data_IF_628724610168
#
_entry.id   IF_628724610168
#
_cell.length_a   1.000
_cell.length_b   1.000
_cell.length_c   1.000
_cell.angle_alpha   90.00
_cell.angle_beta   90.00
_cell.angle_gamma   90.00
#
_symmetry.space_group_name_H-M   'P 1'
#
loop_
_entity.id
_entity.type
_entity.pdbx_description
1 polymer ?
#
# COMPACT_ATOMS: atom_id res chain seq x y z
N UNK A 1 9.81 7.44 7.81
CA UNK A 1 8.71 6.72 6.75
C UNK A 1 7.51 6.75 7.68
N UNK A 2 6.00 7.01 7.16
CA UNK A 2 5.38 7.03 7.95
C UNK A 2 4.80 6.15 9.12
N UNK A 3 5.24 5.18 8.47
CA UNK A 3 4.92 3.74 9.09
C UNK A 3 5.37 3.88 10.48
N UNK A 4 6.73 3.85 10.44
CA UNK A 4 7.85 4.44 11.63
C UNK A 4 7.83 5.51 12.15
N UNK A 5 6.73 5.91 12.03
CA UNK A 5 6.05 7.85 13.17
C UNK A 5 4.92 6.81 13.44
N UNK A 6 4.18 6.26 12.99
CA UNK A 6 2.91 5.78 13.76
C UNK A 6 3.14 4.25 14.44
N UNK A 7 4.11 3.42 14.96
CA UNK A 7 4.94 2.87 15.68
C UNK A 7 5.24 3.54 16.87
N UNK A 8 5.86 4.26 16.58
CA UNK A 8 6.62 5.16 17.76
C UNK A 8 5.62 6.12 18.73
N UNK A 9 4.22 6.16 17.48
CA UNK A 9 3.33 7.00 18.70
C UNK A 9 2.64 5.81 19.50
N UNK A 10 2.37 4.62 18.98
CA UNK A 10 1.44 3.11 19.54
C UNK A 10 2.56 2.98 20.62
N UNK A 11 3.56 2.92 20.39
CA UNK A 11 5.20 2.70 21.38
C UNK A 11 5.88 3.53 22.90
N UNK A 12 4.69 5.02 22.36
CA UNK A 12 5.06 5.72 23.25
C UNK A 12 4.55 7.32 23.39
N UNK A 13 3.65 7.59 23.71
CA UNK A 13 3.00 8.83 24.28
C UNK A 13 3.74 9.94 24.18
N UNK A 14 4.99 10.29 24.36
CA UNK A 14 6.20 11.04 24.75
C UNK A 14 6.18 11.86 23.56
N UNK A 15 6.14 11.24 22.19
CA UNK A 15 6.84 12.09 20.72
C UNK A 15 6.01 13.01 19.93
N UNK A 16 6.16 14.17 20.87
CA UNK A 16 5.02 15.35 19.75
C UNK A 16 5.05 15.08 18.21
N UNK A 17 6.17 15.19 17.80
CA UNK A 17 6.53 15.19 16.16
C UNK A 17 5.74 14.19 16.01
N UNK A 18 5.77 12.99 16.11
CA UNK A 18 4.82 11.74 15.61
C UNK A 18 3.18 12.05 15.19
N UNK A 19 2.91 12.40 16.18
CA UNK A 19 1.00 12.82 16.51
C UNK A 19 1.00 13.62 14.82
N UNK A 20 1.84 14.71 14.34
CA UNK A 20 1.11 15.36 13.38
C UNK A 20 1.37 14.33 12.74
N UNK A 21 2.56 13.64 12.08
CA UNK A 21 2.79 12.69 11.18
C UNK A 21 1.47 11.39 10.89
N UNK A 22 0.80 11.07 12.18
CA UNK A 22 -0.01 10.52 12.35
C UNK A 22 -1.17 11.05 11.72
N UNK A 23 -1.37 12.11 12.17
CA UNK A 23 -2.56 13.58 11.56
C UNK A 23 -2.65 13.36 10.39
N UNK A 24 -1.33 13.92 9.75
CA UNK A 24 -1.58 13.58 8.12
C UNK A 24 -1.74 12.78 7.14
N UNK A 25 -1.26 11.30 8.20
CA UNK A 25 -1.31 9.79 7.97
C UNK A 25 -3.33 9.57 7.69
N UNK A 26 -3.80 10.11 8.34
CA UNK A 26 -5.61 10.00 8.59
C UNK A 26 -5.43 10.91 7.68
N UNK A 27 -5.81 12.03 7.93
CA UNK A 27 -5.98 13.02 7.00
C UNK A 27 -6.04 12.77 5.54
N UNK A 28 -5.08 12.19 5.01
CA UNK A 28 -5.15 12.08 3.63
C UNK A 28 -5.38 10.67 3.27
N UNK A 29 -5.49 9.81 4.46
CA UNK A 29 -6.37 8.46 4.62
C UNK A 29 -8.00 8.83 4.43
N UNK A 30 -8.40 9.75 5.30
CA UNK A 30 -10.03 9.87 4.84
C UNK A 30 -10.05 10.94 3.67
N UNK A 31 -9.57 11.98 3.41
CA UNK A 31 -9.47 12.48 1.69
C UNK A 31 -9.49 11.57 0.38
N UNK A 32 -8.25 11.09 0.66
CA UNK A 32 -7.90 9.78 -0.43
C UNK A 32 -7.79 8.50 -0.64
N UNK A 33 -7.84 7.84 0.40
CA UNK A 33 -7.81 6.98 0.49
C UNK A 33 -6.61 5.96 -0.12
N UNK A 34 -7.02 4.86 -1.05
CA UNK A 34 -6.00 4.44 -1.22
C UNK A 34 -5.26 4.79 -2.04
N UNK A 35 -5.83 5.97 -2.84
CA UNK A 35 -5.17 6.73 -4.24
C UNK A 35 -3.67 6.85 -3.87
N UNK A 36 -3.56 7.61 -2.48
CA UNK A 36 -1.62 7.61 -2.39
C UNK A 36 -1.04 6.44 -2.79
N UNK A 37 -1.21 5.48 -2.72
CA UNK A 37 -0.50 4.61 -2.76
C UNK A 37 -0.47 4.00 -4.32
N UNK A 38 -1.78 4.93 -5.12
CA UNK A 38 -1.35 4.45 -6.44
C UNK A 38 -0.57 5.38 -7.15
N UNK A 39 -0.69 6.57 -6.81
CA UNK A 39 0.05 7.49 -7.40
C UNK A 39 0.96 8.51 -6.69
N UNK A 40 1.23 8.26 -5.64
CA UNK A 40 2.47 9.52 -4.56
C UNK A 40 3.13 8.24 -4.05
N UNK A 41 3.27 7.10 -3.99
CA UNK A 41 4.23 6.17 -3.47
C UNK A 41 5.19 5.85 -4.08
N UNK A 42 6.31 6.22 -4.24
CA UNK A 42 7.32 5.57 -4.98
C UNK A 42 7.45 4.06 -5.35
N UNK A 43 7.86 3.43 -4.14
CA UNK A 43 7.80 1.94 -3.61
C UNK A 43 6.56 1.30 -4.93
N UNK A 44 5.39 2.21 -4.90
CA UNK A 44 4.50 1.37 -5.91
C UNK A 44 4.90 1.83 -7.43
N UNK A 45 5.13 3.05 -7.39
CA UNK A 45 5.47 3.42 -9.02
C UNK A 45 6.99 2.61 -9.18
N UNK A 46 7.69 1.81 -8.66
CA UNK A 46 9.05 0.93 -8.42
C UNK A 46 8.10 -0.25 -9.16
N UNK A 47 7.32 -0.62 -8.30
CA UNK A 47 6.87 -2.33 -8.81
C UNK A 47 6.03 -2.01 -9.86
N UNK A 48 5.15 -0.66 -10.71
CA UNK A 48 4.48 -0.62 -11.59
C UNK A 48 5.84 -1.27 -12.71
N UNK A 49 6.99 0.04 -12.91
CA UNK A 49 7.60 -0.46 -13.39
C UNK A 49 7.83 -1.46 -14.10
N UNK A 50 8.09 -2.11 -12.94
CA UNK A 50 8.78 -3.72 -12.95
C UNK A 50 7.65 -5.16 -13.67
N UNK A 51 6.77 -4.40 -13.49
CA UNK A 51 5.70 -5.36 -14.31
C UNK A 51 5.19 -4.53 -15.53
N UNK A 52 6.12 -3.55 -16.10
CA UNK A 52 5.88 -3.07 -17.47
C UNK A 52 6.56 -4.30 -17.91
N UNK A 53 7.73 -5.09 -17.43
CA UNK A 53 8.82 -5.68 -18.40
C UNK A 53 8.38 -7.03 -18.83
N UNK A 54 8.21 -7.34 -20.37
CA UNK A 54 7.32 -8.31 -21.15
C UNK A 54 7.79 -9.65 -20.10
N UNK A 55 7.38 -10.59 -19.97
CA UNK A 55 7.32 -12.15 -19.39
C UNK A 55 5.88 -12.68 -18.78
N UNK A 56 5.57 -13.83 -18.30
CA UNK A 56 4.76 -14.11 -17.96
C UNK A 56 3.46 -13.90 -16.80
N UNK A 57 2.68 -12.96 -17.39
CA UNK A 57 2.02 -12.07 -16.18
C UNK A 57 0.55 -13.32 -15.39
N UNK A 58 1.02 -13.32 -13.98
CA UNK A 58 0.18 -14.32 -13.35
C UNK A 58 -0.53 -13.70 -12.35
N UNK A 59 -2.80 -14.19 -12.74
CA UNK A 59 -3.52 -13.65 -12.23
C UNK A 59 -3.35 -13.19 -10.99
N UNK A 60 -3.33 -13.22 -10.17
CA UNK A 60 -3.81 -12.84 -8.25
C UNK A 60 -5.32 -12.94 -8.22
N UNK A 61 -6.10 -13.19 -8.74
CA UNK A 61 -7.57 -14.18 -8.57
C UNK A 61 -7.59 -15.27 -7.37
N UNK A 62 -6.69 -16.09 -7.80
CA UNK A 62 -6.87 -17.32 -6.69
C UNK A 62 -6.20 -16.98 -5.22
N UNK A 63 -5.53 -15.84 -5.35
CA UNK A 63 -4.27 -15.62 -4.09
C UNK A 63 -5.27 -14.73 -3.24
N UNK A 64 -6.39 -14.36 -3.28
CA UNK A 64 -7.23 -13.51 -3.07
C UNK A 64 -7.35 -13.72 -1.05
N UNK A 65 -6.91 -14.72 -0.95
CA UNK A 65 -6.68 -14.92 1.00
C UNK A 65 -5.45 -14.48 1.60
N UNK A 66 -4.40 -14.35 0.32
CA UNK A 66 -3.37 -13.32 1.11
C UNK A 66 -3.18 -12.29 1.31
N UNK A 67 -4.36 -11.36 0.53
CA UNK A 67 -4.27 -10.03 0.75
C UNK A 67 -4.52 -9.88 2.63
N UNK A 68 -5.37 -10.66 2.99
CA UNK A 68 -5.55 -10.56 4.56
C UNK A 68 -4.10 -10.38 5.47
N UNK A 69 -3.29 -11.02 4.85
CA UNK A 69 -1.95 -11.24 5.32
C UNK A 69 -1.00 -9.73 5.63
N UNK A 70 -1.37 -8.70 5.12
CA UNK A 70 -1.07 -7.53 5.37
C UNK A 70 -1.79 -6.75 6.85
N UNK A 71 -2.94 -7.20 6.71
CA UNK A 71 -3.90 -6.74 7.97
C UNK A 71 -3.10 -7.66 9.37
N UNK A 72 -2.52 -8.59 9.27
CA UNK A 72 -1.76 -9.25 10.21
C UNK A 72 -0.66 -8.63 10.56
N UNK A 73 0.15 -8.63 9.28
CA UNK A 73 1.67 -7.94 9.23
C UNK A 73 0.95 -6.07 10.32
N UNK A 74 0.07 -6.03 10.20
CA UNK A 74 -0.48 -4.42 10.05
C UNK A 74 -0.51 -4.61 11.67
N UNK A 75 -1.09 -5.56 12.53
CA UNK A 75 -1.46 -5.68 14.03
C UNK A 75 -0.41 -6.34 14.37
N UNK A 76 0.24 -7.15 13.95
CA UNK A 76 1.66 -8.19 14.79
C UNK A 76 2.36 -6.65 14.99
N UNK A 77 3.14 -5.84 13.53
CA UNK A 77 4.11 -5.44 13.79
C UNK A 77 3.81 -3.64 13.88
N UNK A 78 3.09 -3.74 13.76
CA UNK A 78 2.81 -1.55 13.93
C UNK A 78 1.87 -1.56 15.18
N UNK A 79 1.41 -2.82 15.75
CA UNK A 79 0.26 -2.48 16.96
C UNK A 79 1.30 -3.42 18.17
N UNK A 80 1.31 -4.31 17.94
CA UNK A 80 2.03 -5.42 19.09
C UNK A 80 3.21 -5.12 19.32
N UNK A 81 3.62 -5.89 18.53
CA UNK A 81 5.54 -5.40 18.61
C UNK A 81 6.09 -4.09 19.17
N UNK A 82 5.85 -3.13 18.82
CA UNK A 82 6.20 -1.49 19.46
C UNK A 82 5.91 -1.50 21.07
N UNK A 83 4.73 -1.93 21.52
CA UNK A 83 3.90 -1.81 22.34
C UNK A 83 5.16 -2.88 23.66
N UNK A 84 5.67 -4.19 23.54
CA UNK A 84 6.37 -5.14 23.81
C UNK A 84 8.01 -4.83 24.18
N UNK A 85 8.14 -3.77 23.01
CA UNK A 85 9.83 -3.75 22.48
C UNK A 85 9.80 -2.41 22.68
N UNK A 86 10.16 -1.93 23.67
CA UNK A 86 10.41 -0.12 23.89
C UNK A 86 12.12 -0.45 24.04
N UNK A 87 12.52 0.48 23.34
CA UNK A 87 13.96 1.23 23.57
C UNK A 87 14.16 1.86 24.59
N UNK A 88 15.54 1.81 25.07
CA UNK A 88 16.31 2.49 26.37
C UNK A 88 16.18 4.13 26.06
N UNK A 89 15.51 4.41 24.82
CA UNK A 89 14.65 6.16 24.66
C UNK A 89 13.03 6.11 24.93
N UNK A 90 12.50 4.91 25.09
CA UNK A 90 10.91 4.93 25.48
C UNK A 90 10.32 5.03 24.20
N UNK A 91 11.06 4.96 22.90
CA UNK A 91 10.45 4.49 21.82
C UNK A 91 10.25 3.18 21.18
N UNK A 92 8.82 2.68 21.00
CA UNK A 92 8.48 1.34 20.33
C UNK A 92 9.71 1.46 19.32
N UNK A 93 10.21 0.06 19.05
CA UNK A 93 10.81 0.25 18.27
C UNK A 93 10.14 -0.17 16.84
N UNK A 94 10.90 0.55 15.59
CA UNK A 94 9.98 0.28 14.20
C UNK A 94 10.30 -1.16 13.91
N UNK A 95 9.72 -2.05 14.54
CA UNK A 95 10.18 -3.37 13.54
C UNK A 95 10.12 -3.81 11.97
N UNK A 96 8.94 -3.34 11.70
CA UNK A 96 7.98 -3.48 9.62
C UNK A 96 9.48 -2.25 9.09
N UNK A 97 9.88 -1.47 9.64
CA UNK A 97 10.51 -0.77 8.52
C UNK A 97 12.07 -1.39 8.70
N UNK A 98 12.54 -1.63 10.05
CA UNK A 98 14.13 -1.69 10.53
C UNK A 98 14.05 -3.22 9.76
N UNK A 99 13.16 -4.53 9.94
CA UNK A 99 13.49 -5.75 9.61
C UNK A 99 12.53 -6.07 8.29
N UNK A 100 11.57 -5.85 7.94
CA UNK A 100 10.57 -6.35 6.78
C UNK A 100 11.31 -5.12 5.41
N UNK A 101 10.85 -4.39 5.41
CA UNK A 101 10.15 -3.00 4.74
C UNK A 101 12.00 -3.16 3.67
N UNK A 102 11.74 -3.15 2.29
CA UNK A 102 12.81 -2.83 1.19
C UNK A 102 12.96 -1.49 1.07
N UNK A 103 12.10 -0.51 1.47
CA UNK A 103 11.60 0.73 0.78
C UNK A 103 13.27 1.59 1.28
N UNK A 104 13.30 1.21 2.75
CA UNK A 104 14.74 1.63 3.01
C UNK A 104 16.09 1.39 2.65
N UNK A 105 16.12 0.10 1.77
CA UNK A 105 16.90 -0.05 1.18
C UNK A 105 17.13 0.72 -0.40
N UNK A 106 16.26 0.42 -1.23
CA UNK A 106 15.79 0.80 -2.26
C UNK A 106 16.41 2.41 -2.39
N UNK A 107 15.68 3.23 -1.77
CA UNK A 107 15.86 4.74 -1.80
C UNK A 107 16.34 5.29 -0.64
N UNK A 108 17.27 4.32 0.23
CA UNK A 108 18.13 5.32 1.06
C UNK A 108 19.75 4.25 1.08
N UNK A 109 19.68 2.96 1.54
CA UNK A 109 20.82 2.31 1.80
C UNK A 109 21.79 2.31 0.86
N UNK A 110 20.74 1.95 -0.43
CA UNK A 110 21.80 1.74 -1.94
C UNK A 110 22.03 3.20 -2.66
N UNK A 111 21.53 3.95 -2.40
CA UNK A 111 21.97 5.98 -3.12
C UNK A 111 23.16 6.09 -2.07
N UNK A 112 23.13 5.86 -0.63
CA UNK A 112 24.06 6.29 0.35
C UNK A 112 25.68 5.32 0.36
N UNK A 113 25.01 4.39 0.30
CA UNK A 113 26.38 3.64 -0.05
C UNK A 113 27.21 3.40 -1.42
N UNK A 114 26.51 4.35 -2.72
CA UNK A 114 26.89 4.90 -3.30
C UNK A 114 27.78 6.05 -3.52
N UNK A 115 27.25 7.18 -2.96
CA UNK A 115 27.81 8.44 -2.76
C UNK A 115 29.16 8.14 -1.43
N UNK A 116 28.55 7.45 -0.30
CA UNK A 116 29.69 7.52 0.55
C UNK A 116 30.25 5.79 1.06
N UNK A 117 32.01 5.98 1.11
CA UNK A 117 32.44 4.95 1.08
C UNK A 117 32.36 4.59 2.92
N UNK A 118 32.07 5.29 3.41
CA UNK A 118 32.44 5.06 5.08
C UNK A 118 30.58 4.19 5.82
N UNK A 119 29.56 4.74 4.65
CA UNK A 119 28.38 3.65 4.87
C UNK A 119 28.88 2.41 4.46
N UNK A 120 29.49 2.46 3.41
CA UNK A 120 29.39 1.15 2.96
C UNK A 120 30.09 -0.01 3.56
N UNK A 121 30.58 0.51 4.10
CA UNK A 121 31.96 -0.51 5.54
C UNK A 121 31.31 -1.17 6.34
N UNK A 122 30.33 0.24 6.90
CA UNK A 122 29.42 -0.54 7.89
C UNK A 122 27.95 -1.33 7.99
N UNK A 123 27.62 -1.63 6.63
CA UNK A 123 26.96 -2.35 6.01
C UNK A 123 27.03 -3.29 6.92
N UNK A 124 25.75 -3.80 7.58
CA UNK A 124 26.03 -5.37 8.35
C UNK A 124 25.27 -6.13 8.01
N UNK A 125 24.83 -7.62 8.11
CA UNK A 125 24.28 -8.87 7.93
C UNK A 125 22.22 -8.24 7.93
N UNK A 126 22.05 -6.98 7.88
CA UNK A 126 20.92 -6.87 8.19
C UNK A 126 20.53 -6.37 6.83
N UNK A 127 21.58 -5.55 6.42
CA UNK A 127 21.39 -4.71 4.91
C UNK A 127 20.96 -5.98 4.00
N UNK A 128 22.04 -7.24 4.14
CA UNK A 128 21.86 -8.22 3.33
C UNK A 128 20.70 -8.97 3.28
N UNK A 129 20.03 -9.00 4.79
CA UNK A 129 18.80 -9.60 4.70
C UNK A 129 17.93 -9.10 3.95
N UNK A 130 17.98 -7.81 3.95
CA UNK A 130 17.03 -6.63 3.47
C UNK A 130 17.32 -6.64 1.96
N UNK A 131 18.12 -7.05 1.45
CA UNK A 131 18.49 -6.97 0.20
C UNK A 131 18.06 -8.51 -0.73
N UNK A 132 17.61 -9.50 0.70
CA UNK A 132 16.90 -10.46 -0.63
C UNK A 132 15.58 -10.58 -0.27
N UNK A 133 15.36 -9.75 0.82
CA UNK A 133 13.82 -9.27 0.45
C UNK A 133 13.35 -8.32 -0.78
N UNK A 134 14.39 -7.08 -0.56
CA UNK A 134 14.42 -6.71 -1.69
C UNK A 134 14.55 -7.21 -3.48
N UNK A 135 15.56 -8.11 -3.60
CA UNK A 135 15.24 -9.33 -4.67
C UNK A 135 13.88 -10.00 -5.05
N UNK A 136 13.48 -10.97 -3.85
CA UNK A 136 12.62 -11.55 -3.98
C UNK A 136 11.14 -10.59 -4.20
N UNK A 137 11.08 -9.52 -4.06
CA UNK A 137 9.92 -8.44 -4.08
C UNK A 137 10.03 -8.28 -5.82
N UNK A 138 11.48 -7.55 -5.93
CA UNK A 138 11.75 -7.78 -7.67
C UNK A 138 10.92 -8.48 -8.10
N UNK A 139 11.36 -9.76 -8.32
CA UNK A 139 10.99 -11.15 -8.96
C UNK A 139 9.48 -10.72 -8.85
N UNK A 140 8.94 -11.06 -8.08
CA UNK A 140 7.51 -10.87 -7.99
C UNK A 140 6.41 -10.19 -8.46
N UNK A 141 7.11 -8.95 -8.47
CA UNK A 141 6.76 -7.42 -8.70
C UNK A 141 6.75 -7.65 -10.61
N UNK A 142 8.10 -8.58 -11.17
CA UNK A 142 7.70 -8.93 -12.91
C UNK A 142 6.45 -9.35 -13.08
N UNK A 143 6.30 -10.72 -12.24
CA UNK A 143 5.10 -12.14 -12.42
C UNK A 143 3.72 -11.43 -11.70
N UNK A 144 4.00 -10.87 -10.76
CA UNK A 144 2.26 -10.29 -10.40
C UNK A 144 2.37 -8.75 -9.97
N UNK A 145 1.08 -8.08 -10.13
CA UNK A 145 1.13 -6.60 -10.04
C UNK A 145 1.09 -6.15 -8.35
N UNK A 146 1.58 -5.34 -8.10
CA UNK A 146 1.86 -4.87 -7.30
C UNK A 146 1.80 -5.74 -6.26
N UNK A 147 3.00 -7.20 -5.76
CA UNK A 147 2.79 -8.25 -4.52
C UNK A 147 3.20 -7.59 -3.00
N UNK A 148 4.17 -6.51 -3.19
CA UNK A 148 4.46 -6.10 -2.05
C UNK A 148 3.41 -5.36 -1.31
N UNK A 149 2.69 -4.41 -1.37
CA UNK A 149 1.79 -3.42 -1.61
C UNK A 149 0.41 -4.38 -1.11
N UNK A 150 -0.21 -5.31 -1.90
CA UNK A 150 -1.04 -6.53 -1.97
C UNK A 150 -0.87 -6.88 -0.85
N UNK A 151 0.01 -7.53 -0.58
CA UNK A 151 0.13 -8.82 0.32
C UNK A 151 0.64 -8.35 2.06
N UNK A 152 1.76 -7.27 1.75
CA UNK A 152 2.49 -7.39 3.01
C UNK A 152 3.05 -5.98 3.57
N UNK A 153 2.51 -5.05 2.68
CA UNK A 153 2.66 -3.00 3.12
C UNK A 153 1.55 -2.98 4.13
N UNK A 154 2.00 -2.73 5.15
CA UNK A 154 1.17 -2.40 6.39
C UNK A 154 0.63 -0.92 5.94
N UNK A 155 0.79 -0.02 5.22
CA UNK A 155 0.43 1.61 5.19
C UNK A 155 -0.55 0.95 3.92
N UNK A 156 -0.22 0.14 3.19
CA UNK A 156 -1.06 -0.57 2.12
C UNK A 156 -2.46 -0.92 3.03
N UNK A 157 -2.30 -2.07 3.93
CA UNK A 157 -3.49 -2.75 4.88
C UNK A 157 -4.22 -1.32 5.41
N UNK A 158 -3.24 -0.42 6.37
CA UNK A 158 -3.71 1.02 6.76
C UNK A 158 -5.00 2.03 6.00
N UNK A 159 -4.16 2.21 4.89
CA UNK A 159 -5.19 2.78 3.72
C UNK A 159 -6.25 1.84 3.71
N UNK A 160 -6.41 0.81 3.02
CA UNK A 160 -7.13 0.05 2.57
C UNK A 160 -8.29 0.16 3.33
N UNK A 161 -8.28 0.30 5.19
CA UNK A 161 -9.33 0.65 5.99
C UNK A 161 -9.89 2.09 6.01
N UNK A 162 -9.00 2.65 5.51
CA UNK A 162 -9.71 4.25 5.37
C UNK A 162 -10.17 4.62 4.08
N UNK A 163 -10.22 3.39 2.88
CA UNK A 163 -10.92 3.48 1.71
C UNK A 163 -12.40 3.51 1.75
N UNK A 164 -12.65 2.79 2.94
CA UNK A 164 -14.22 2.67 2.91
C UNK A 164 -14.68 3.95 3.18
N UNK A 165 -14.26 4.95 3.95
CA UNK A 165 -14.60 6.62 4.31
C UNK A 165 -14.11 7.15 3.70
N UNK A 166 -13.29 6.79 2.95
CA UNK A 166 -12.80 8.33 2.16
C UNK A 166 -13.29 8.86 1.35
N UNK A 167 -13.38 10.04 0.93
CA UNK A 167 -13.99 11.48 0.47
C UNK A 167 -14.37 10.95 -0.79
N UNK A 168 -13.03 10.64 -1.41
CA UNK A 168 -12.66 10.49 -3.14
C UNK A 168 -13.10 8.48 -3.44
N UNK A 169 -13.96 8.61 -4.02
CA UNK A 169 -14.73 6.95 -4.52
C UNK A 169 -14.99 7.05 -5.80
N UNK A 170 -15.18 5.51 -6.60
CA UNK A 170 -15.60 5.36 -7.74
C UNK A 170 -17.05 4.47 -7.25
N UNK A 171 -17.85 5.48 -8.24
CA UNK A 171 -19.61 5.26 -8.26
C UNK A 171 -19.65 4.45 -9.80
N UNK A 172 -20.51 3.86 -9.49
CA UNK A 172 -21.22 2.96 -10.81
C UNK A 172 -22.97 3.17 -11.14
N UNK A 173 -23.18 3.65 -12.04
CA UNK A 173 -24.56 4.11 -12.49
C UNK A 173 -24.78 2.49 -12.64
N UNK A 174 -25.78 2.29 -11.81
CA UNK A 174 -26.81 1.11 -12.47
C UNK A 174 -27.52 1.12 -13.76
N UNK A 175 -28.30 2.06 -13.39
CA UNK A 175 -29.12 2.49 -14.81
C UNK A 175 -28.40 2.54 -16.21
N UNK A 176 -27.24 2.81 -16.30
CA UNK A 176 -26.44 2.75 -17.39
C UNK A 176 -25.67 1.94 -17.66
N UNK A 177 -25.37 0.96 -16.68
CA UNK A 177 -24.25 0.01 -16.39
C UNK A 177 -24.90 -1.54 -17.46
N UNK A 178 -24.62 -1.31 -18.39
CA UNK A 178 -25.15 -3.01 -19.14
C UNK A 178 -24.11 -4.27 -18.49
N UNK A 179 -24.00 -4.27 -17.23
CA UNK A 179 -22.81 -5.38 -16.88
C UNK A 179 -21.88 -6.22 -17.67
N UNK A 180 -21.15 -5.17 -18.80
CA UNK A 180 -20.41 -6.07 -19.75
C UNK A 180 -19.23 -6.67 -18.96
N UNK A 181 -18.44 -6.43 -17.84
CA UNK A 181 -17.32 -6.95 -17.33
C UNK A 181 -16.35 -6.54 -17.54
N UNK A 182 -16.05 -5.59 -18.71
CA UNK A 182 -14.68 -4.61 -19.40
C UNK A 182 -14.39 -4.09 -17.69
N UNK A 183 -14.76 -3.36 -16.73
CA UNK A 183 -14.36 -3.06 -16.00
C UNK A 183 -13.31 -3.39 -14.88
N UNK A 184 -13.83 -4.95 -14.71
CA UNK A 184 -13.64 -5.85 -14.03
C UNK A 184 -12.17 -6.88 -14.98
N UNK A 185 -12.26 -6.53 -15.54
CA UNK A 185 -10.95 -7.50 -17.10
C UNK A 185 -9.89 -6.38 -16.85
N UNK A 186 -9.92 -4.94 -16.52
CA UNK A 186 -9.42 -4.44 -16.83
C UNK A 186 -8.34 -4.23 -15.11
N UNK A 187 -9.02 -4.50 -14.40
CA UNK A 187 -8.47 -4.42 -13.08
C UNK A 187 -7.32 -4.80 -12.82
N UNK A 188 -6.27 -4.05 -12.58
CA UNK A 188 -5.06 -5.29 -12.10
C UNK A 188 -4.62 -5.69 -10.90
N UNK A 189 -5.61 -4.44 -9.97
CA UNK A 189 -6.16 -4.78 -8.30
C UNK A 189 -7.06 -6.00 -8.01
N UNK A 190 -7.68 -6.71 -9.00
CA UNK A 190 -8.86 -7.77 -9.37
C UNK A 190 -9.79 -7.62 -8.30
N UNK A 191 -10.36 -6.09 -8.72
CA UNK A 191 -11.51 -5.51 -7.82
C UNK A 191 -12.71 -5.62 -8.83
N UNK A 192 -13.99 -6.04 -8.55
CA UNK A 192 -15.05 -5.97 -9.19
C UNK A 192 -15.94 -4.86 -8.73
N UNK A 193 -15.42 -3.55 -9.08
CA UNK A 193 -16.19 -2.70 -8.89
C UNK A 193 -17.56 -2.29 -9.30
N UNK A 194 -18.39 -3.31 -9.67
CA UNK A 194 -19.81 -2.78 -10.09
C UNK A 194 -20.26 -3.71 -8.65
N UNK A 195 -19.93 -4.79 -8.40
CA UNK A 195 -20.68 -5.73 -6.97
C UNK A 195 -19.82 -4.58 -5.71
N UNK A 196 -18.97 -4.43 -5.52
CA UNK A 196 -17.75 -3.15 -4.69
C UNK A 196 -16.93 -2.05 -4.89
N UNK A 197 -17.80 -0.88 -5.47
CA UNK A 197 -17.14 0.54 -5.40
C UNK A 197 -16.15 0.62 -4.76
N UNK A 198 -16.73 0.75 -3.58
CA UNK A 198 -15.26 1.19 -2.15
C UNK A 198 -14.74 0.08 -1.80
N UNK A 199 -14.63 -0.46 -2.67
CA UNK A 199 -13.50 -2.19 -2.21
C UNK A 199 -12.12 -1.49 -1.90
N UNK A 200 -12.20 -1.66 -0.82
CA UNK A 200 -10.55 -1.19 0.30
C UNK A 200 -9.35 -1.87 -0.57
N UNK A 201 -9.25 -3.08 -1.63
CA UNK A 201 -8.11 -3.20 -2.26
C UNK A 201 -8.03 -2.27 -3.78
N UNK A 202 -8.93 -1.63 -3.95
CA UNK A 202 -9.61 -0.09 -5.10
C UNK A 202 -8.46 0.55 -4.87
N UNK A 203 -7.36 0.99 -5.58
CA UNK A 203 -5.94 1.90 -5.58
C UNK A 203 -6.91 3.37 -6.51
N UNK A 204 -7.96 3.08 -7.28
CA UNK A 204 -8.71 4.89 -7.87
C UNK A 204 -7.25 5.02 -9.19
N UNK A 205 -7.22 3.60 -9.80
CA UNK A 205 -6.17 4.48 -10.69
C UNK A 205 -7.64 5.12 -12.46
N UNK A 206 -8.62 4.70 -11.73
CA UNK A 206 -9.23 5.70 -13.09
C UNK A 206 -9.11 4.50 -14.07
N UNK A 207 -8.66 3.12 -14.37
CA UNK A 207 -8.75 2.35 -15.73
C UNK A 207 -9.91 1.95 -16.38
N UNK A 208 -10.85 1.44 -15.11
CA UNK A 208 -12.17 1.01 -14.61
C UNK A 208 -13.22 2.10 -15.91
N UNK A 209 -13.18 3.53 -15.69
CA UNK A 209 -13.52 4.46 -16.35
C UNK A 209 -13.03 4.81 -17.73
N UNK A 210 -11.53 4.77 -17.96
CA UNK A 210 -11.63 4.46 -19.30
C UNK A 210 -12.15 3.84 -20.15
N UNK A 211 -12.40 2.29 -19.58
CA UNK A 211 -12.71 1.23 -20.56
C UNK A 211 -14.38 0.99 -20.80
N UNK A 212 -15.06 2.18 -19.64
CA UNK A 212 -16.52 1.97 -20.00
C UNK A 212 -16.65 2.18 -21.24
N UNK A 213 -18.01 1.14 -21.75
CA UNK A 213 -17.97 2.23 -23.25
C UNK A 213 -19.51 2.63 -22.69
N UNK A 214 -20.30 3.05 -21.66
CA UNK A 214 -21.33 3.79 -21.74
C UNK A 214 -21.37 4.93 -20.51
N UNK A 215 -20.12 4.85 -19.97
CA UNK A 215 -20.04 5.95 -19.27
C UNK A 215 -20.74 5.93 -18.23
N UNK A 216 -20.86 4.28 -17.54
CA UNK A 216 -21.78 4.39 -16.18
C UNK A 216 -20.88 4.24 -15.22
N UNK A 217 -18.91 4.72 -15.09
CA UNK A 217 -18.13 4.34 -13.81
C UNK A 217 -17.68 6.26 -14.17
N UNK A 218 -17.78 6.51 -13.14
CA UNK A 218 -16.82 8.03 -12.51
C UNK A 218 -16.45 8.14 -11.47
N UNK A 219 -15.61 8.84 -11.38
CA UNK A 219 -15.40 9.46 -9.36
C UNK A 219 -15.81 10.34 -8.96
N UNK A 220 -16.04 9.99 -7.44
CA UNK A 220 -17.14 10.77 -6.93
C UNK A 220 -16.15 11.04 -5.66
N UNK A 221 -16.57 12.37 -5.26
CA UNK A 221 -16.50 13.20 -4.61
C UNK A 221 -16.96 13.47 -3.31
N UNK A 222 -17.28 12.77 -1.89
CA UNK A 222 -18.53 13.02 -0.80
C UNK A 222 -18.18 12.06 0.09
N UNK A 223 -19.13 12.52 1.38
CA UNK A 223 -19.37 11.06 1.87
C UNK A 223 -20.96 10.52 1.61
N UNK A 224 -20.77 9.66 0.26
CA UNK A 224 -21.99 8.94 0.21
C UNK A 224 -21.70 7.53 -0.30
N UNK A 225 -22.56 6.43 0.60
CA UNK A 225 -22.25 5.34 -0.18
C UNK A 225 -22.96 5.49 -1.01
N UNK A 226 -22.77 5.03 -2.53
CA UNK A 226 -23.65 4.51 -3.24
C UNK A 226 -24.52 3.59 -3.15
N UNK A 227 -25.85 4.22 -2.63
CA UNK A 227 -27.18 3.56 -2.33
C UNK A 227 -27.02 2.45 -3.69
N UNK A 228 -27.10 1.21 -3.80
CA UNK A 228 -27.40 0.12 -4.75
C UNK A 228 -29.37 0.71 -4.82
N UNK A 229 -29.55 0.99 -6.20
CA UNK A 229 -30.99 1.52 -6.64
C UNK A 229 -30.81 0.33 -8.08
#
# INVERSE_FOLDING_TARGET
CPIGSFQAVVGSSKFSFSYYITGFLILFGVLLGRFICGFLCPFGWFQDLLHRIPGKKLSTKKLKPLTYLKYVVLLLTVCLLPVFAVNDVGMGDPFFCKYICPQGVLEGAIPLSVVNKGIRSALGTLFTWKLVILITVIVLSVLFYRPFCKWICPLGAFYALMNRVSLLGIRVDGQQCISCGKCAGVCKMDVEITKTPDHGECIRCGKCINVCPVDAVSFHYGFGRSEKQ
#
